data_IF_330892634310
#
_entry.id   IF_330892634310
#
_cell.length_a   1.000
_cell.length_b   1.000
_cell.length_c   1.000
_cell.angle_alpha   90.00
_cell.angle_beta   90.00
_cell.angle_gamma   90.00
#
_symmetry.space_group_name_H-M   'P 1'
#
loop_
_entity.id
_entity.type
_entity.pdbx_description
1 polymer ?
#
# COMPACT_ATOMS: atom_id res chain seq x y z
N UNK A 1 -7.84 -10.46 -0.31
CA UNK A 1 -7.02 -11.38 -0.86
C UNK A 1 -7.24 -10.91 -2.59
N UNK A 2 -6.04 -10.67 -3.23
CA UNK A 2 -6.30 -10.37 -4.47
C UNK A 2 -6.61 -12.01 -5.06
N UNK A 3 -7.37 -12.50 -5.68
CA UNK A 3 -7.59 -13.49 -6.84
C UNK A 3 -7.16 -13.12 -8.31
N UNK A 4 -6.41 -12.11 -8.77
CA UNK A 4 -5.84 -11.85 -10.01
C UNK A 4 -4.46 -11.86 -10.23
N UNK A 5 -3.84 -13.17 -10.38
CA UNK A 5 -2.51 -13.33 -10.50
C UNK A 5 -1.52 -12.31 -11.20
N UNK A 6 -2.12 -11.60 -12.32
CA UNK A 6 -1.37 -10.54 -12.98
C UNK A 6 -1.43 -9.48 -11.68
N UNK A 7 -1.91 -9.38 -10.96
CA UNK A 7 -2.21 -8.63 -10.06
C UNK A 7 -1.50 -8.81 -8.93
N UNK A 8 -1.06 -9.88 -8.33
CA UNK A 8 0.02 -9.93 -7.57
C UNK A 8 1.41 -10.25 -8.43
N UNK A 9 1.61 -10.64 -9.28
CA UNK A 9 2.95 -10.31 -10.39
C UNK A 9 3.19 -8.87 -10.22
N UNK A 10 2.44 -7.44 -10.65
CA UNK A 10 2.11 -6.71 -10.74
C UNK A 10 2.74 -5.87 -9.52
N UNK A 11 2.11 -6.45 -8.59
CA UNK A 11 2.26 -6.02 -6.92
C UNK A 11 3.83 -6.49 -6.17
N UNK A 12 3.97 -7.74 -6.74
CA UNK A 12 5.42 -8.47 -6.27
C UNK A 12 6.64 -7.52 -6.86
N UNK A 13 6.76 -7.14 -8.25
CA UNK A 13 7.69 -6.68 -8.89
C UNK A 13 7.97 -5.39 -8.77
N UNK A 14 6.18 -4.50 -8.14
CA UNK A 14 6.43 -2.91 -7.62
C UNK A 14 7.69 -3.06 -6.23
N UNK A 15 7.00 -3.55 -5.44
CA UNK A 15 7.77 -4.04 -3.65
C UNK A 15 9.18 -4.42 -4.24
N UNK A 16 9.64 -5.07 -4.85
CA UNK A 16 10.81 -5.42 -5.69
C UNK A 16 11.70 -3.75 -5.80
N UNK A 17 10.88 -3.16 -6.84
CA UNK A 17 11.40 -1.75 -7.44
C UNK A 17 11.82 -0.88 -6.22
N UNK A 18 10.53 -0.68 -4.78
CA UNK A 18 10.88 -0.33 -3.91
C UNK A 18 11.76 0.18 -2.88
N UNK A 19 12.19 -1.60 -2.71
CA UNK A 19 13.15 -1.82 -2.02
C UNK A 19 14.31 -1.45 -2.73
N UNK A 20 14.58 -0.99 -4.14
CA UNK A 20 16.24 -0.38 -4.35
C UNK A 20 15.92 1.09 -4.23
N UNK A 21 14.71 1.53 -3.71
CA UNK A 21 14.28 2.90 -3.42
C UNK A 21 13.91 3.66 -4.84
N UNK A 22 13.23 3.12 -5.82
CA UNK A 22 12.19 3.55 -6.62
C UNK A 22 11.01 3.33 -6.48
N UNK A 23 9.79 3.97 -6.10
CA UNK A 23 8.50 4.21 -5.48
C UNK A 23 7.51 4.24 -6.54
N UNK A 24 7.85 4.74 -7.28
CA UNK A 24 7.17 5.31 -8.96
C UNK A 24 6.10 5.49 -8.81
N UNK A 25 4.47 5.15 -8.78
CA UNK A 25 3.29 6.33 -9.11
C UNK A 25 2.95 5.93 -7.80
N UNK A 26 2.86 6.30 -6.81
CA UNK A 26 2.23 6.87 -5.28
C UNK A 26 2.12 7.75 -4.98
N UNK A 27 0.90 8.03 -3.69
CA UNK A 27 0.36 9.07 -3.93
C UNK A 27 0.58 9.08 -1.96
N UNK A 28 0.84 10.57 -1.21
CA UNK A 28 0.67 10.84 -0.02
C UNK A 28 -0.42 10.94 0.16
N UNK A 29 -0.56 10.00 1.40
CA UNK A 29 -1.83 10.50 2.17
C UNK A 29 -2.39 10.68 3.73
N UNK A 30 -3.15 10.57 4.56
CA UNK A 30 -3.07 10.96 5.67
C UNK A 30 -2.15 10.45 6.71
N UNK A 31 -1.98 11.02 7.58
CA UNK A 31 -0.94 9.81 8.71
C UNK A 31 0.20 9.46 8.38
N UNK A 32 1.06 9.83 7.24
CA UNK A 32 2.34 8.89 7.10
C UNK A 32 1.90 7.38 6.32
N UNK A 33 0.12 7.46 5.96
CA UNK A 33 -0.29 6.27 4.83
C UNK A 33 0.70 7.14 3.56
N UNK A 34 0.98 6.20 2.62
CA UNK A 34 1.06 5.76 1.24
C UNK A 34 -0.28 5.22 0.20
N UNK A 35 -0.39 5.71 -0.67
CA UNK A 35 -0.81 4.88 -1.55
C UNK A 35 0.00 4.66 -2.92
N UNK A 36 0.14 3.11 -3.16
CA UNK A 36 0.77 2.62 -4.19
C UNK A 36 -0.48 2.46 -5.57
N UNK A 37 0.08 2.86 -6.43
CA UNK A 37 -1.15 2.94 -7.70
C UNK A 37 -0.41 1.52 -8.58
N UNK A 38 -1.32 0.60 -9.28
CA UNK A 38 -0.80 -0.33 -9.40
C UNK A 38 -2.51 -0.70 -10.59
N UNK A 39 -1.64 0.25 -11.96
CA UNK A 39 -3.20 0.22 -13.45
C UNK A 39 -2.87 -1.29 -14.31
N UNK A 40 -3.09 -2.10 -13.26
CA UNK A 40 -3.14 -3.46 -13.99
C UNK A 40 -4.87 -4.64 -13.73
N UNK A 41 -5.60 -4.32 -14.26
CA UNK A 41 -7.02 -5.32 -14.36
C UNK A 41 -8.08 -4.12 -13.85
N UNK A 42 -9.02 -4.45 -12.61
CA UNK A 42 -9.65 -3.35 -12.18
C UNK A 42 -8.83 -2.17 -11.84
N UNK A 43 -7.37 -2.55 -11.78
CA UNK A 43 -6.75 -1.26 -10.66
C UNK A 43 -6.72 -1.34 -9.22
N UNK A 44 -5.66 -1.27 -9.02
CA UNK A 44 -5.56 -1.86 -7.09
C UNK A 44 -4.85 -1.17 -7.05
N UNK A 45 -5.21 -0.88 -5.45
CA UNK A 45 -4.46 -0.13 -4.47
C UNK A 45 -3.60 -0.82 -3.88
N UNK A 46 -2.58 -0.63 -2.87
CA UNK A 46 -1.56 -0.61 -1.87
C UNK A 46 -0.86 -0.08 -1.33
N UNK A 47 -1.66 -0.11 0.12
CA UNK A 47 -1.51 0.62 0.72
C UNK A 47 -0.25 0.60 2.29
N UNK A 48 0.89 1.59 2.51
CA UNK A 48 1.48 0.82 2.77
C UNK A 48 2.55 2.86 3.68
N UNK A 49 3.00 2.35 5.13
CA UNK A 49 3.98 3.63 5.83
C UNK A 49 5.22 3.02 5.71
N UNK A 50 5.96 4.15 6.22
CA UNK A 50 7.37 4.30 6.54
C UNK A 50 7.69 4.44 7.62
N UNK A 51 8.69 3.51 7.82
CA UNK A 51 9.31 4.00 9.61
C UNK A 51 10.70 3.64 9.26
N UNK A 52 11.53 4.47 9.78
CA UNK A 52 12.96 5.06 8.91
C UNK A 52 12.92 3.81 7.55
N UNK A 53 13.67 3.29 7.64
CA UNK A 53 14.21 2.34 6.61
C UNK A 53 13.41 1.21 6.23
N UNK A 54 11.96 0.68 7.40
CA UNK A 54 11.32 0.12 6.97
C UNK A 54 10.09 0.74 6.55
N UNK A 55 9.68 -0.42 5.91
CA UNK A 55 8.05 -0.48 4.57
C UNK A 55 7.40 -1.31 5.31
N UNK A 56 6.36 -0.84 5.82
CA UNK A 56 5.09 -1.76 6.64
C UNK A 56 3.96 -1.55 5.38
N UNK A 57 3.48 -2.55 4.96
CA UNK A 57 2.33 -2.93 4.04
C UNK A 57 1.06 -2.86 5.09
N UNK A 58 0.00 -2.06 5.00
CA UNK A 58 -0.91 -1.95 5.41
C UNK A 58 -1.92 -2.96 4.74
N UNK A 59 -2.42 -2.38 4.00
CA UNK A 59 -3.49 -3.52 2.99
C UNK A 59 -3.14 -3.36 1.29
N UNK A 60 -3.17 -4.72 1.02
CA UNK A 60 -2.95 -5.14 -0.44
C UNK A 60 -4.41 -5.56 -1.05
N UNK A 61 -4.81 -4.42 -2.45
CA UNK A 61 -5.81 -5.21 -3.16
C UNK A 61 -7.53 -4.22 -2.80
N UNK A 62 -7.33 -2.96 -2.50
CA UNK A 62 -8.09 -2.15 -2.92
C UNK A 62 -8.46 -2.03 -4.46
N UNK A 63 -10.22 -2.08 -4.56
CA UNK A 63 -9.93 -1.39 -5.94
C UNK A 63 -10.91 0.19 -6.10
N UNK A 64 -10.99 1.23 -6.87
CA UNK A 64 -11.13 1.87 -7.01
C UNK A 64 -12.35 2.78 -5.76
N UNK A 65 -13.30 2.05 -5.92
CA UNK A 65 -14.33 1.90 -5.65
C UNK A 65 -14.55 2.03 -3.96
N UNK A 66 -13.51 1.46 -3.45
CA UNK A 66 -13.45 1.17 -1.70
C UNK A 66 -12.09 2.22 -1.22
N UNK A 67 -11.89 2.92 -1.76
CA UNK A 67 -10.25 3.74 -2.03
C UNK A 67 -10.54 4.49 -0.35
N UNK A 68 -11.76 5.25 -0.30
CA UNK A 68 -12.21 5.95 1.24
C UNK A 68 -11.86 5.46 2.31
N UNK A 69 -12.15 4.12 2.47
CA UNK A 69 -12.70 3.21 2.91
C UNK A 69 -11.57 2.44 3.32
N UNK A 70 -10.59 1.87 2.51
CA UNK A 70 -9.43 2.14 2.64
C UNK A 70 -8.28 2.41 3.49
N UNK A 71 -8.25 3.61 2.48
CA UNK A 71 -7.55 4.66 3.58
C UNK A 71 -7.92 5.04 4.79
N UNK A 72 -9.12 4.84 5.14
CA UNK A 72 -9.30 4.62 6.69
C UNK A 72 -8.69 3.81 7.81
N UNK A 73 -9.38 2.46 7.07
CA UNK A 73 -8.43 1.26 7.35
C UNK A 73 -6.90 1.18 7.65
N UNK A 74 -6.18 1.74 6.15
CA UNK A 74 -4.85 1.60 6.57
C UNK A 74 -4.22 2.56 7.64
N UNK A 75 -4.67 4.20 7.81
CA UNK A 75 -4.82 4.63 9.16
C UNK A 75 -4.54 4.37 9.83
N UNK A 76 -6.14 3.43 10.39
CA UNK A 76 -5.86 2.58 11.78
C UNK A 76 -4.56 1.62 11.88
N UNK A 77 -4.81 1.00 11.33
CA UNK A 77 -3.61 -0.10 10.87
C UNK A 77 -2.05 0.58 11.03
N UNK A 78 -2.11 1.25 10.61
CA UNK A 78 -0.82 2.29 10.88
C UNK A 78 -0.61 2.98 12.56
N UNK A 79 -1.48 3.66 13.13
CA UNK A 79 -1.67 4.00 14.13
C UNK A 79 -1.18 2.21 15.41
N UNK A 80 -2.60 1.51 15.29
CA UNK A 80 -1.54 0.31 15.97
C UNK A 80 -0.45 0.03 15.34
N UNK A 81 0.29 0.02 14.56
CA UNK A 81 1.45 -0.25 14.24
C UNK A 81 2.40 0.32 15.20
N UNK A 82 1.90 2.06 14.88
CA UNK A 82 2.99 2.87 15.92
C UNK A 82 3.22 2.54 17.24
N UNK A 83 1.87 1.94 17.73
CA UNK A 83 1.70 1.72 19.35
C UNK A 83 1.99 0.67 19.69
N UNK A 84 2.17 -0.30 19.20
CA UNK A 84 3.44 -1.88 19.25
C UNK A 84 4.59 -1.62 18.79
N UNK A 85 5.06 -0.96 18.19
CA UNK A 85 6.56 -0.91 18.33
C UNK A 85 7.40 0.70 18.25
N UNK A 86 6.46 1.32 19.61
CA UNK A 86 6.74 1.94 20.35
C UNK A 86 8.22 1.37 21.46
#
# INVERSE_FOLDING_TARGET
>A
MVRDTKAQIAIDRRIIHMELGNFSDHKPLSEGVRELRIDVGPGYRVYYAKSGLTIVLLLCGGDKRKQDADIARACEYWREWKSRNK
#
